data_IF_468110931484
#
_entry.id   IF_468110931484
#
_cell.length_a   1.000
_cell.length_b   1.000
_cell.length_c   1.000
_cell.angle_alpha   90.00
_cell.angle_beta   90.00
_cell.angle_gamma   90.00
#
_symmetry.space_group_name_H-M   'P 1'
#
loop_
_entity.id
_entity.type
_entity.pdbx_description
1 polymer ?
#
# COMPACT_ATOMS: atom_id res chain seq x y z
N UNK A 1 9.89 -18.95 -7.94
CA UNK A 1 10.00 -17.80 -7.82
C UNK A 1 9.52 -18.00 -6.15
N UNK A 2 10.16 -17.40 -5.55
CA UNK A 2 10.12 -17.22 -4.17
C UNK A 2 8.90 -16.04 -4.05
N UNK A 3 7.71 -16.16 -3.17
CA UNK A 3 6.72 -15.38 -2.38
C UNK A 3 7.42 -14.25 -2.06
N UNK A 4 8.50 -14.17 -1.35
CA UNK A 4 9.07 -13.33 -0.15
C UNK A 4 10.38 -12.67 -0.95
N UNK A 5 10.04 -11.43 -0.91
CA UNK A 5 11.38 -10.32 -1.18
C UNK A 5 12.29 -10.58 -0.30
N UNK A 6 13.09 -10.89 -0.51
CA UNK A 6 14.51 -10.86 0.50
C UNK A 6 15.37 -9.74 0.48
N UNK A 7 15.26 -9.25 2.03
CA UNK A 7 16.15 -8.32 2.26
C UNK A 7 16.83 -7.95 2.98
N UNK A 8 17.85 -7.19 3.66
CA UNK A 8 18.30 -7.15 5.16
C UNK A 8 17.78 -6.69 5.94
N UNK A 9 16.59 -5.86 5.80
CA UNK A 9 15.40 -5.26 6.93
C UNK A 9 14.05 -6.50 6.19
N UNK A 10 13.84 -6.51 7.91
CA UNK A 10 12.70 -7.85 7.45
C UNK A 10 11.17 -6.85 7.56
N UNK A 11 11.32 -5.29 7.82
CA UNK A 11 10.07 -4.91 7.66
C UNK A 11 10.15 -4.20 6.37
N UNK A 12 11.26 -3.95 5.38
CA UNK A 12 10.83 -3.54 4.12
C UNK A 12 10.80 -4.96 2.90
N UNK A 13 11.28 -5.96 3.66
CA UNK A 13 10.87 -7.64 3.34
C UNK A 13 9.26 -7.83 3.05
N UNK A 14 8.67 -7.68 4.34
CA UNK A 14 7.27 -7.97 4.40
C UNK A 14 6.54 -6.71 3.42
N UNK A 15 7.03 -5.48 3.76
CA UNK A 15 6.40 -4.16 2.38
C UNK A 15 6.61 -4.63 1.15
N UNK A 16 7.76 -4.90 0.88
CA UNK A 16 7.86 -5.29 -0.70
C UNK A 16 7.05 -6.92 -1.15
N UNK A 17 7.16 -7.56 -0.23
CA UNK A 17 5.95 -8.78 -0.48
C UNK A 17 4.90 -8.15 -0.55
N UNK A 18 4.09 -7.55 0.51
CA UNK A 18 2.72 -7.68 -0.02
C UNK A 18 2.81 -6.75 -1.34
N UNK A 19 3.61 -5.41 -2.01
CA UNK A 19 3.30 -4.72 -3.16
C UNK A 19 3.29 -5.45 -4.02
N UNK A 20 4.23 -6.68 -3.70
CA UNK A 20 4.29 -7.83 -5.11
C UNK A 20 2.76 -8.70 -5.56
N UNK A 21 2.50 -9.20 -3.96
CA UNK A 21 1.08 -9.75 -3.75
C UNK A 21 0.13 -9.20 -4.32
N UNK A 22 -0.51 -8.12 -3.97
CA UNK A 22 -1.56 -7.25 -4.07
C UNK A 22 -0.71 -6.45 -6.05
N UNK A 23 0.01 -6.68 -6.83
CA UNK A 23 0.37 -6.74 -8.00
C UNK A 23 0.58 -5.26 -8.33
N UNK A 24 1.26 -4.52 -7.46
CA UNK A 24 1.78 -3.08 -7.76
C UNK A 24 3.76 -3.28 -7.87
N UNK A 25 3.83 -4.26 -7.28
CA UNK A 25 5.23 -4.51 -7.98
C UNK A 25 5.86 -5.63 -8.33
N UNK A 26 6.46 -5.31 -10.44
CA UNK A 26 6.45 -6.29 -10.41
C UNK A 26 7.71 -6.85 -10.19
N UNK A 27 8.31 -8.91 -10.25
CA UNK A 27 9.55 -8.74 -10.49
C UNK A 27 10.22 -8.71 -11.86
N UNK A 28 11.90 -8.25 -11.54
CA UNK A 28 12.41 -8.08 -13.15
C UNK A 28 12.71 -9.06 -13.97
N UNK A 29 12.50 -10.15 -13.22
CA UNK A 29 12.79 -11.38 -13.88
C UNK A 29 11.70 -11.81 -15.09
N UNK A 30 10.78 -11.20 -14.93
CA UNK A 30 9.61 -11.69 -15.75
C UNK A 30 9.84 -11.71 -17.16
N UNK A 31 9.67 -12.57 -17.80
CA UNK A 31 10.23 -11.91 -19.58
C UNK A 31 8.89 -11.55 -20.10
N UNK A 32 8.74 -11.12 -21.52
CA UNK A 32 8.11 -9.79 -22.02
C UNK A 32 6.62 -10.41 -21.80
N UNK A 33 6.20 -11.69 -22.34
CA UNK A 33 4.53 -12.11 -22.15
C UNK A 33 4.39 -11.44 -20.36
N UNK A 34 5.03 -12.25 -19.31
CA UNK A 34 4.55 -12.53 -18.48
C UNK A 34 4.56 -10.95 -18.00
N UNK A 35 5.46 -10.04 -18.27
CA UNK A 35 5.47 -8.70 -17.75
C UNK A 35 4.10 -8.17 -18.43
N UNK A 36 3.83 -7.99 -19.63
CA UNK A 36 2.23 -8.22 -20.24
C UNK A 36 1.27 -8.49 -19.24
N UNK A 37 0.84 -9.44 -18.99
CA UNK A 37 0.02 -10.49 -17.94
C UNK A 37 0.28 -9.46 -16.82
N UNK A 38 1.11 -9.37 -16.20
CA UNK A 38 1.21 -8.74 -14.70
C UNK A 38 1.23 -7.08 -14.73
N UNK A 39 0.95 -6.56 -15.85
CA UNK A 39 0.46 -5.17 -16.28
C UNK A 39 -0.98 -5.26 -16.08
N UNK A 40 -1.53 -6.24 -16.77
CA UNK A 40 -2.74 -6.16 -16.75
C UNK A 40 -2.79 -7.12 -15.39
N UNK A 41 -2.80 -7.52 -14.38
CA UNK A 41 -3.01 -7.76 -13.30
C UNK A 41 -2.91 -6.91 -12.20
N UNK A 42 -1.40 -5.98 -12.63
CA UNK A 42 -1.82 -4.35 -11.72
C UNK A 42 -2.99 -3.88 -11.92
N UNK A 43 -3.60 -3.72 -13.40
CA UNK A 43 -4.33 -2.47 -13.78
C UNK A 43 -5.54 -3.27 -13.02
N UNK A 44 -5.97 -4.50 -13.04
CA UNK A 44 -7.20 -5.48 -12.71
C UNK A 44 -7.40 -5.06 -10.86
N UNK A 45 -6.23 -5.47 -10.35
CA UNK A 45 -6.05 -5.46 -8.59
C UNK A 45 -6.33 -3.69 -8.69
N UNK A 46 -5.53 -2.70 -9.33
CA UNK A 46 -5.70 -1.63 -8.66
C UNK A 46 -7.71 -1.06 -9.16
N UNK A 47 -8.54 -1.56 -10.36
CA UNK A 47 -9.27 -1.20 -10.21
C UNK A 47 -10.52 -1.96 -9.18
N UNK A 48 -10.14 -3.22 -8.77
CA UNK A 48 -10.86 -3.65 -7.64
C UNK A 48 -10.83 -3.39 -6.06
N UNK A 49 -9.60 -3.21 -5.64
CA UNK A 49 -9.06 -1.71 -4.57
C UNK A 49 -9.50 -0.69 -4.50
N UNK A 50 -9.53 0.13 -5.56
CA UNK A 50 -9.57 1.56 -5.84
C UNK A 50 -10.47 2.10 -6.77
N UNK A 51 -10.25 1.37 -7.95
CA UNK A 51 -11.26 1.89 -8.74
C UNK A 51 -12.58 2.09 -8.89
N UNK A 52 -13.20 0.80 -8.57
CA UNK A 52 -14.59 0.59 -8.30
C UNK A 52 -14.79 1.85 -7.34
N UNK A 53 -14.05 2.25 -6.47
CA UNK A 53 -14.86 3.02 -5.07
C UNK A 53 -14.84 4.63 -5.43
N UNK A 54 -13.38 4.67 -6.22
CA UNK A 54 -13.10 5.91 -7.01
C UNK A 54 -14.23 6.99 -7.47
N UNK A 55 -14.68 5.49 -8.27
CA UNK A 55 -16.20 6.03 -9.47
C UNK A 55 -17.13 6.09 -8.85
N UNK A 56 -17.30 4.67 -8.16
CA UNK A 56 -18.96 5.17 -7.14
C UNK A 56 -19.03 6.19 -6.59
N UNK A 57 -17.89 7.12 -5.96
CA UNK A 57 -18.02 8.04 -4.85
C UNK A 57 -18.24 9.02 -5.57
N UNK A 58 -17.50 9.30 -6.91
CA UNK A 58 -17.89 10.16 -7.62
C UNK A 58 -19.11 10.59 -8.51
N UNK A 59 -19.97 9.29 -8.76
CA UNK A 59 -21.42 8.92 -9.13
C UNK A 59 -22.32 9.53 -7.66
N UNK A 60 -21.95 8.79 -6.42
CA UNK A 60 -22.71 9.39 -5.77
C UNK A 60 -22.65 10.77 -5.21
N UNK A 61 -21.18 11.89 -5.61
CA UNK A 61 -21.39 12.85 -5.27
C UNK A 61 -22.26 14.09 -6.44
N UNK A 62 -22.44 13.31 -7.18
CA UNK A 62 -23.36 13.91 -8.33
C UNK A 62 -24.60 13.85 -7.87
N UNK A 63 -24.84 12.52 -7.40
CA UNK A 63 -26.41 12.43 -6.99
C UNK A 63 -27.03 12.88 -5.85
N UNK A 64 -25.97 13.26 -4.65
CA UNK A 64 -26.31 13.92 -3.69
C UNK A 64 -26.38 15.76 -3.94
N UNK A 65 -26.24 16.03 -4.77
CA UNK A 65 -26.10 17.65 -5.36
C UNK A 65 -26.91 18.21 -4.64
N UNK A 66 -26.79 19.42 -3.82
CA UNK A 66 -27.18 20.38 -3.11
C UNK A 66 -27.59 19.59 -1.49
N UNK A 67 -26.97 18.45 -0.98
CA UNK A 67 -26.50 18.58 0.38
C UNK A 67 -25.56 18.74 0.83
N UNK A 68 -25.03 19.68 1.35
CA UNK A 68 -24.06 20.41 1.69
C UNK A 68 -23.06 19.16 2.41
N UNK A 69 -23.82 18.76 3.43
CA UNK A 69 -23.60 18.35 4.75
C UNK A 69 -23.37 16.80 4.20
N UNK A 70 -24.23 15.93 3.20
CA UNK A 70 -23.91 14.36 2.41
C UNK A 70 -22.66 14.73 1.90
N UNK A 71 -22.43 15.70 0.91
CA UNK A 71 -21.42 15.87 0.25
C UNK A 71 -20.46 15.93 0.70
N UNK A 72 -20.22 16.52 1.88
CA UNK A 72 -18.79 16.86 2.94
C UNK A 72 -18.56 15.56 3.02
N UNK A 73 -19.10 14.72 3.40
CA UNK A 73 -19.11 13.38 4.03
C UNK A 73 -18.04 12.69 2.62
N UNK A 74 -18.80 12.68 1.60
CA UNK A 74 -18.55 11.72 0.37
C UNK A 74 -17.28 12.30 0.05
N UNK A 75 -16.57 13.85 0.17
CA UNK A 75 -15.95 14.25 -0.31
C UNK A 75 -15.08 13.86 0.39
N UNK A 76 -14.82 13.61 1.61
CA UNK A 76 -14.02 13.49 2.47
C UNK A 76 -13.21 12.22 1.92
N UNK A 77 -14.44 10.84 2.24
CA UNK A 77 -13.73 9.63 1.66
C UNK A 77 -12.96 9.86 0.24
N UNK A 78 -13.64 10.48 -0.89
CA UNK A 78 -13.42 10.46 -2.28
C UNK A 78 -11.41 10.93 -2.04
N UNK A 79 -11.63 12.16 -1.79
CA UNK A 79 -10.16 12.25 -1.32
C UNK A 79 -9.03 11.21 -1.04
N UNK A 80 -9.70 11.02 0.01
CA UNK A 80 -9.29 10.09 1.01
C UNK A 80 -8.56 8.90 -0.13
N UNK A 81 -9.32 8.13 -0.68
CA UNK A 81 -9.09 7.53 -1.83
C UNK A 81 -8.07 7.53 -2.50
N UNK A 82 -7.99 8.98 -3.26
CA UNK A 82 -7.89 9.46 -4.16
C UNK A 82 -6.09 10.00 -3.97
N UNK A 83 -6.27 10.15 -2.63
CA UNK A 83 -4.59 10.24 -2.21
C UNK A 83 -3.89 8.93 -2.13
N UNK A 84 -4.59 7.91 -1.76
CA UNK A 84 -4.14 6.47 -1.62
C UNK A 84 -3.97 6.11 -3.49
N UNK A 85 -4.70 6.37 -4.17
CA UNK A 85 -4.39 6.53 -5.96
C UNK A 85 -3.04 6.67 -6.01
N UNK A 86 -3.02 8.41 -5.62
CA UNK A 86 -1.90 8.83 -6.19
C UNK A 86 -0.48 8.33 -5.75
N UNK A 87 -0.46 7.72 -4.32
CA UNK A 87 0.21 6.79 -3.58
C UNK A 87 1.05 5.88 -5.02
N UNK A 88 -0.06 4.90 -5.03
CA UNK A 88 -0.05 3.87 -5.78
C UNK A 88 0.69 4.29 -7.18
N UNK A 89 -0.12 5.37 -7.54
CA UNK A 89 0.82 5.84 -9.31
C UNK A 89 1.77 6.15 -9.38
N UNK A 90 2.04 6.89 -7.85
CA UNK A 90 3.33 7.19 -8.01
C UNK A 90 4.50 6.08 -7.56
N UNK A 91 4.42 5.18 -6.90
CA UNK A 91 4.88 3.85 -6.75
C UNK A 91 5.19 3.26 -8.10
N UNK A 92 4.07 3.01 -8.71
CA UNK A 92 4.33 2.85 -9.76
C UNK A 92 5.45 3.13 -11.27
N UNK A 93 4.80 4.80 -11.26
CA UNK A 93 5.61 5.34 -11.85
C UNK A 93 7.05 5.53 -12.06
N UNK A 94 7.48 5.59 -10.34
CA UNK A 94 8.98 5.78 -9.85
C UNK A 94 9.24 4.37 -9.65
N UNK A 95 9.05 3.40 -10.07
CA UNK A 95 9.35 1.65 -9.72
C UNK A 95 11.19 1.88 -9.47
N UNK A 96 11.52 2.03 -10.63
CA UNK A 96 12.83 1.68 -10.82
C UNK A 96 13.69 2.15 -10.11
N UNK A 97 13.14 3.55 -9.53
CA UNK A 97 14.25 4.19 -8.73
C UNK A 97 14.09 3.76 -7.27
N UNK A 98 12.81 3.40 -6.96
CA UNK A 98 12.76 2.99 -5.80
C UNK A 98 13.27 1.65 -5.72
N UNK A 99 12.91 0.85 -6.59
CA UNK A 99 13.90 -0.53 -6.71
C UNK A 99 15.41 -0.30 -6.72
N UNK A 100 16.27 0.73 -7.34
CA UNK A 100 17.28 1.37 -6.90
C UNK A 100 18.07 1.57 -5.91
N UNK A 101 17.20 2.30 -5.18
CA UNK A 101 16.91 2.29 -3.52
C UNK A 101 16.95 1.46 -2.74
N UNK A 102 16.27 0.61 -2.69
CA UNK A 102 15.89 -0.89 -2.11
C UNK A 102 17.69 -1.67 -1.85
N UNK A 103 17.54 -1.58 -3.60
CA UNK A 103 18.49 -2.42 -3.59
C UNK A 103 19.98 -1.83 -3.65
N UNK A 104 20.35 -0.79 -3.13
CA UNK A 104 21.64 -0.29 -3.20
C UNK A 104 21.48 -0.20 -1.13
N UNK A 105 20.49 -0.24 -0.38
CA UNK A 105 20.32 0.09 0.97
C UNK A 105 20.41 -1.44 1.25
N UNK A 106 20.32 -2.11 0.74
CA UNK A 106 20.22 -4.03 1.37
C UNK A 106 21.49 -4.65 1.01
N UNK A 107 22.31 -3.78 -0.73
CA UNK A 107 23.81 -4.31 -0.49
C UNK A 107 24.52 -3.97 0.04
N UNK A 108 24.61 -2.06 1.53
CA UNK A 108 25.39 -2.07 1.87
C UNK A 108 24.96 -2.69 3.30
N UNK A 109 23.85 -3.00 3.90
CA UNK A 109 23.12 -3.60 4.95
C UNK A 109 23.53 -4.96 5.22
N UNK A 110 23.66 -5.50 4.15
CA UNK A 110 23.91 -7.51 3.75
C UNK A 110 25.51 -7.36 3.63
N UNK A 111 26.30 -5.92 3.59
CA UNK A 111 28.10 -6.54 3.44
C UNK A 111 28.51 -6.16 4.45
N UNK A 112 27.72 -5.93 5.48
CA UNK A 112 28.97 -5.58 6.73
C UNK A 112 29.42 -6.57 7.55
N UNK A 113 30.91 -6.48 7.72
CA UNK A 113 31.49 -7.35 8.33
C UNK A 113 32.31 -7.16 9.70
N UNK A 114 32.35 -5.85 10.12
CA UNK A 114 32.55 -5.52 11.40
C UNK A 114 31.35 -6.05 12.55
N UNK A 115 31.73 -6.40 13.79
CA UNK A 115 30.68 -6.65 14.82
C UNK A 115 29.84 -5.49 15.40
N UNK A 116 30.56 -4.51 15.78
CA UNK A 116 30.10 -3.47 16.08
C UNK A 116 28.55 -2.51 15.15
N UNK A 117 29.13 -2.47 13.56
CA UNK A 117 27.93 -2.62 13.16
C UNK A 117 27.06 -3.42 12.34
N UNK A 118 27.34 -4.46 12.50
CA UNK A 118 26.17 -5.78 12.46
C UNK A 118 25.27 -5.68 13.65
N UNK A 119 25.58 -4.90 15.50
CA UNK A 119 25.08 -5.00 16.39
C UNK A 119 23.76 -3.76 15.98
N UNK A 120 24.49 -2.51 15.18
CA UNK A 120 23.94 -1.76 14.71
C UNK A 120 22.91 -2.07 14.01
N UNK A 121 23.02 -2.78 13.04
CA UNK A 121 22.08 -3.25 11.53
C UNK A 121 21.02 -3.84 12.35
N UNK A 122 21.20 -4.70 13.66
CA UNK A 122 20.22 -5.63 14.34
C UNK A 122 19.20 -4.85 14.86
N UNK A 123 20.05 -3.85 15.87
CA UNK A 123 19.33 -2.67 16.70
C UNK A 123 18.31 -1.94 15.67
N UNK A 124 18.27 -1.14 14.73
CA UNK A 124 17.54 -0.57 13.62
C UNK A 124 16.62 -1.43 12.86
N UNK A 125 17.11 -2.52 12.44
CA UNK A 125 15.95 -3.37 12.05
C UNK A 125 14.83 -3.87 13.43
N UNK A 126 15.18 -4.04 14.47
CA UNK A 126 14.54 -4.03 15.98
C UNK A 126 13.32 -2.81 15.80
N UNK A 127 13.95 -2.14 15.50
CA UNK A 127 13.18 -0.64 16.00
C UNK A 127 12.26 -0.81 14.55
N UNK A 128 12.64 -0.78 13.55
CA UNK A 128 11.92 -0.84 12.33
C UNK A 128 10.71 -2.03 12.07
N UNK A 129 10.98 -2.80 12.92
CA UNK A 129 9.98 -4.25 13.30
C UNK A 129 8.76 -3.38 14.09
N UNK A 130 9.32 -2.46 15.21
CA UNK A 130 8.78 -2.35 16.17
C UNK A 130 7.63 -1.32 15.85
N UNK A 131 8.16 -0.15 15.05
CA UNK A 131 7.43 1.21 14.06
C UNK A 131 6.60 0.03 13.00
N UNK A 132 6.66 -0.69 12.39
CA UNK A 132 5.77 -1.38 11.68
C UNK A 132 4.61 -1.94 12.34
N UNK A 133 4.84 -2.56 13.46
CA UNK A 133 4.00 -3.66 13.96
C UNK A 133 2.76 -1.97 14.76
N UNK A 134 3.56 -0.94 15.33
CA UNK A 134 2.70 0.00 15.52
C UNK A 134 1.94 0.57 14.41
N UNK A 135 2.12 0.55 13.39
CA UNK A 135 1.61 0.69 12.60
C UNK A 135 0.34 0.09 11.61
N UNK A 136 0.64 -1.05 12.01
CA UNK A 136 -0.12 -1.62 11.88
C UNK A 136 -1.62 -1.92 13.01
N UNK A 137 -0.88 -1.72 13.92
CA UNK A 137 -1.89 -1.79 14.92
C UNK A 137 -2.47 -0.80 14.84
N UNK A 138 -2.20 0.41 14.94
CA UNK A 138 -3.10 1.63 14.37
C UNK A 138 -4.00 2.03 13.19
N UNK A 139 -3.46 1.26 12.22
CA UNK A 139 -4.45 1.11 11.03
C UNK A 139 -5.54 -0.10 11.14
N UNK A 140 -5.39 -0.98 11.73
CA UNK A 140 -5.83 -1.91 12.11
C UNK A 140 -7.17 -1.74 13.24
N UNK A 141 -6.79 -1.13 14.49
CA UNK A 141 -7.70 -0.03 15.14
C UNK A 141 -8.44 0.96 14.60
N UNK A 142 -8.32 1.40 13.79
CA UNK A 142 -8.44 2.71 12.74
C UNK A 142 -9.84 2.01 11.63
N UNK A 143 -9.44 0.64 11.28
CA UNK A 143 -10.54 -0.56 9.95
C UNK A 143 -11.21 -0.62 10.97
N UNK A 144 -11.09 -1.33 12.32
CA UNK A 144 -12.31 -2.14 13.03
C UNK A 144 -13.08 -0.73 13.29
N UNK A 145 -12.52 0.58 13.99
CA UNK A 145 -13.43 1.22 14.49
C UNK A 145 -14.23 1.99 13.06
N UNK A 146 -13.73 2.15 11.96
CA UNK A 146 -14.40 2.28 10.69
C UNK A 146 -16.20 1.19 10.39
N UNK A 147 -15.52 0.11 10.81
CA UNK A 147 -16.40 -1.00 9.92
C UNK A 147 -17.40 -1.19 11.35
N UNK A 148 -17.49 -0.99 12.64
CA UNK A 148 -18.19 -0.88 13.79
C UNK A 148 -18.46 0.32 14.29
N UNK A 149 -18.18 1.90 13.79
CA UNK A 149 -18.77 2.90 13.52
C UNK A 149 -19.97 3.15 13.17
N UNK A 150 -20.54 2.27 12.27
CA UNK A 150 -21.70 2.23 11.71
C UNK A 150 -23.30 1.71 12.57
N UNK A 151 -24.02 2.77 12.71
CA UNK A 151 -25.42 2.62 13.60
C UNK A 151 -26.16 1.57 12.96
N UNK A 152 -26.77 0.90 13.99
CA UNK A 152 -27.68 -0.13 12.98
C UNK A 152 -28.78 -0.64 12.31
N UNK A 153 -27.96 -1.14 11.28
CA UNK A 153 -28.74 -1.41 10.14
C UNK A 153 -29.09 0.11 9.08
N UNK A 154 -27.34 0.78 9.20
CA UNK A 154 -26.97 1.50 8.28
C UNK A 154 -25.67 1.07 8.03
N UNK A 155 -25.79 1.54 6.56
CA UNK A 155 -23.92 1.59 5.98
C UNK A 155 -22.98 3.01 6.70
N UNK A 156 -21.83 2.90 7.32
CA UNK A 156 -21.30 3.45 8.02
C UNK A 156 -21.01 5.11 7.26
N UNK A 157 -20.92 4.95 5.87
CA UNK A 157 -21.53 6.07 5.04
C UNK A 157 -22.06 4.96 3.69
N UNK A 158 -22.98 6.51 3.37
CA UNK A 158 -23.19 5.92 1.66
C UNK A 158 -22.34 5.68 1.23
N UNK A 159 -22.19 4.97 0.20
CA UNK A 159 -20.93 4.50 -0.75
C UNK A 159 -19.63 3.61 -0.35
N UNK A 160 -19.93 3.21 0.53
CA UNK A 160 -18.96 2.19 1.10
C UNK A 160 -19.01 1.24 0.89
#
# INVERSE_FOLDING_TARGET
MGVFVKNATLSVSISLTVLKLTGFWAPETLGPKQRTLYKVFTAVSFMFVLGTYLIIQVVDLFRIWGDIALMTGTAFLLFTNMAQAAKIVNILGRKKRIQAIVKDGNDVLSGVQSREEREIVKSCNLEMIVLQALYFSVTFITTLGWATSAEKHQLPLRAW
#
